data_IF_835454365854
#
_entry.id   IF_835454365854
#
_cell.length_a   1.000
_cell.length_b   1.000
_cell.length_c   1.000
_cell.angle_alpha   90.00
_cell.angle_beta   90.00
_cell.angle_gamma   90.00
#
_symmetry.space_group_name_H-M   'P 1'
#
loop_
_entity.id
_entity.type
_entity.pdbx_description
1 polymer ?
#
# COMPACT_ATOMS: atom_id res chain seq x y z
N UNK A 1 -17.00 -6.34 -12.46
CA UNK A 1 -16.77 -7.11 -12.27
C UNK A 1 -16.05 -7.27 -10.43
N UNK A 2 -16.44 -7.90 -9.26
CA UNK A 2 -16.25 -8.17 -8.05
C UNK A 2 -15.08 -8.76 -8.41
N UNK A 3 -13.99 -8.22 -7.24
CA UNK A 3 -12.16 -8.79 -7.58
C UNK A 3 -12.55 -9.96 -6.11
N UNK A 4 -11.14 -10.57 -5.82
CA UNK A 4 -11.05 -11.51 -4.54
C UNK A 4 -10.51 -10.29 -3.52
N UNK A 5 -9.46 -9.18 -4.14
CA UNK A 5 -8.93 -8.31 -3.41
C UNK A 5 -10.31 -6.92 -2.88
N UNK A 6 -11.36 -6.61 -3.70
CA UNK A 6 -12.72 -6.16 -3.23
C UNK A 6 -13.07 -6.91 -2.29
N UNK A 7 -13.56 -8.25 -2.32
CA UNK A 7 -14.01 -8.52 -1.31
C UNK A 7 -13.52 -9.19 0.17
N UNK A 8 -11.83 -8.89 0.20
CA UNK A 8 -11.05 -9.52 1.09
C UNK A 8 -10.84 -7.80 1.83
N UNK A 9 -10.83 -7.42 1.26
CA UNK A 9 -10.86 -5.59 1.37
C UNK A 9 -12.17 -5.68 2.23
N UNK A 10 -13.48 -5.43 2.24
CA UNK A 10 -14.25 -5.46 2.76
C UNK A 10 -14.39 -6.36 4.06
N UNK A 11 -14.22 -7.40 4.31
CA UNK A 11 -14.17 -8.29 4.95
C UNK A 11 -12.82 -7.55 5.96
N UNK A 12 -11.72 -6.90 6.11
CA UNK A 12 -10.94 -6.42 6.56
C UNK A 12 -11.60 -4.86 7.44
N UNK A 13 -12.22 -4.08 6.44
CA UNK A 13 -13.42 -3.13 6.90
C UNK A 13 -14.34 -3.64 7.93
N UNK A 14 -15.08 -4.49 7.73
CA UNK A 14 -16.50 -5.03 8.58
C UNK A 14 -15.71 -5.48 10.15
N UNK A 15 -14.70 -6.58 10.10
CA UNK A 15 -14.11 -6.72 11.33
C UNK A 15 -13.49 -5.70 12.02
N UNK A 16 -13.09 -4.90 11.17
CA UNK A 16 -12.67 -3.51 12.20
C UNK A 16 -13.64 -3.34 13.01
N UNK A 17 -14.79 -2.70 12.28
CA UNK A 17 -15.82 -1.88 12.41
C UNK A 17 -16.66 -2.79 13.86
N UNK A 18 -16.18 -3.96 13.71
CA UNK A 18 -16.43 -4.99 15.04
C UNK A 18 -15.52 -4.60 16.05
N UNK A 19 -14.71 -4.87 15.48
CA UNK A 19 -13.29 -4.56 16.90
C UNK A 19 -13.40 -2.94 17.22
N UNK A 20 -13.53 -2.26 16.45
CA UNK A 20 -14.36 -0.90 16.99
C UNK A 20 -15.24 -0.63 17.97
N UNK A 21 -16.34 -1.21 17.49
CA UNK A 21 -17.30 -1.41 18.76
C UNK A 21 -17.64 -2.03 19.67
N UNK A 22 -16.41 -3.13 19.64
CA UNK A 22 -16.44 -3.84 20.97
C UNK A 22 -15.34 -2.87 21.90
N UNK A 23 -14.14 -2.12 21.58
CA UNK A 23 -13.89 -1.59 22.08
C UNK A 23 -14.05 -0.06 22.85
N UNK A 24 -15.07 0.59 22.22
CA UNK A 24 -15.55 1.79 22.75
C UNK A 24 -16.70 2.13 21.56
N UNK A 25 -18.01 2.20 21.93
CA UNK A 25 -19.20 2.49 21.64
C UNK A 25 -18.72 4.21 20.60
N UNK A 26 -17.57 4.81 21.00
CA UNK A 26 -17.46 6.24 21.07
C UNK A 26 -17.08 5.77 19.42
N UNK A 27 -15.97 4.86 19.35
CA UNK A 27 -14.88 4.79 18.36
C UNK A 27 -16.33 4.44 17.30
N UNK A 28 -16.93 3.16 17.69
CA UNK A 28 -17.55 2.69 16.58
C UNK A 28 -18.38 3.47 15.31
N UNK A 29 -18.76 4.91 15.84
CA UNK A 29 -18.91 5.95 15.07
C UNK A 29 -18.66 6.64 14.30
N UNK A 30 -17.07 6.71 14.73
CA UNK A 30 -16.03 7.28 14.52
C UNK A 30 -15.73 7.36 12.51
N UNK A 31 -15.15 8.67 12.08
CA UNK A 31 -15.09 8.44 10.80
C UNK A 31 -13.76 7.64 10.86
N UNK A 32 -13.69 6.63 9.20
CA UNK A 32 -12.27 5.99 9.40
C UNK A 32 -12.16 5.74 7.89
N UNK A 33 -10.70 5.98 7.58
CA UNK A 33 -10.53 5.93 6.08
C UNK A 33 -9.48 5.14 5.65
N UNK A 34 -9.58 4.09 4.89
CA UNK A 34 -8.15 3.35 4.79
C UNK A 34 -7.76 3.62 3.76
N UNK A 35 -6.14 3.72 3.46
CA UNK A 35 -5.53 4.04 2.37
C UNK A 35 -4.94 2.95 1.56
N UNK A 36 -5.74 2.19 0.30
CA UNK A 36 -5.60 1.25 -0.37
C UNK A 36 -4.55 1.69 -1.50
N UNK A 37 -3.19 0.59 -1.52
CA UNK A 37 -2.12 0.58 -2.34
C UNK A 37 -2.45 0.22 -3.76
N UNK A 38 -2.69 0.59 -4.94
CA UNK A 38 -2.90 0.12 -6.07
C UNK A 38 -1.71 -0.42 -6.81
N UNK A 39 -0.84 -1.50 -7.42
CA UNK A 39 -0.27 -1.78 -8.32
C UNK A 39 -0.77 -0.92 -10.01
N UNK A 40 0.65 -0.33 -10.43
CA UNK A 40 0.00 0.68 -11.66
C UNK A 40 0.78 -0.10 -12.76
N UNK A 41 1.09 -1.21 -12.35
CA UNK A 41 2.16 -2.31 -13.44
C UNK A 41 0.74 -3.12 -13.87
N UNK A 42 -0.39 -3.62 -13.14
CA UNK A 42 -1.52 -4.24 -13.30
C UNK A 42 -2.12 -3.59 -14.73
N UNK A 43 -2.23 -2.42 -14.96
CA UNK A 43 -2.40 -2.15 -16.29
C UNK A 43 -1.89 -2.35 -17.66
N UNK A 44 -1.22 -3.60 -17.49
CA UNK A 44 -0.13 -4.13 -18.35
C UNK A 44 -0.28 -5.91 -18.08
N UNK A 45 0.85 -6.39 -18.79
CA UNK A 45 0.67 -7.90 -18.65
C UNK A 45 1.85 -8.14 -17.48
N UNK A 46 2.40 -8.80 -17.16
CA UNK A 46 3.45 -9.08 -16.47
C UNK A 46 4.47 -9.25 -16.97
N UNK A 47 5.65 -8.16 -16.38
CA UNK A 47 6.75 -8.52 -16.73
C UNK A 47 8.04 -8.49 -15.97
N UNK A 48 8.57 -9.77 -16.65
CA UNK A 48 9.60 -10.71 -16.46
C UNK A 48 10.93 -9.55 -16.04
N UNK A 49 11.22 -9.77 -14.72
CA UNK A 49 12.47 -8.93 -14.32
C UNK A 49 13.82 -8.55 -15.64
N UNK A 50 14.18 -9.69 -15.84
CA UNK A 50 14.88 -9.56 -17.51
C UNK A 50 14.66 -8.08 -18.19
N UNK A 51 13.68 -8.28 -18.58
CA UNK A 51 12.86 -7.21 -19.43
C UNK A 51 12.60 -5.97 -18.65
N UNK A 52 12.63 -6.00 -17.21
CA UNK A 52 12.23 -4.72 -16.11
C UNK A 52 14.09 -3.94 -16.42
N UNK A 53 14.67 -4.56 -16.22
CA UNK A 53 16.48 -4.24 -16.46
C UNK A 53 16.90 -3.84 -17.77
N UNK A 54 16.23 -3.61 -19.00
CA UNK A 54 16.42 -3.11 -20.16
C UNK A 54 16.91 -1.59 -20.37
N UNK A 55 17.26 -1.19 -20.84
CA UNK A 55 17.36 0.34 -21.10
C UNK A 55 16.33 1.04 -21.79
N UNK A 56 15.22 1.13 -22.04
CA UNK A 56 14.02 2.28 -22.40
C UNK A 56 12.83 0.84 -22.06
N UNK A 57 13.40 0.34 -20.60
CA UNK A 57 11.99 -0.84 -20.59
C UNK A 57 10.83 0.26 -20.30
N UNK A 58 9.54 -0.56 -20.81
CA UNK A 58 8.17 -0.03 -21.03
C UNK A 58 7.80 0.18 -19.05
N UNK A 59 8.29 -0.76 -18.43
CA UNK A 59 8.14 -0.87 -17.37
C UNK A 59 9.23 -1.00 -16.15
N UNK A 60 9.82 -0.64 -16.03
CA UNK A 60 11.45 -0.34 -15.54
C UNK A 60 11.09 -0.63 -14.03
N UNK A 61 12.00 -1.70 -13.48
CA UNK A 61 12.26 -2.02 -12.26
C UNK A 61 12.39 -0.75 -11.04
N UNK A 62 11.55 -1.08 -10.42
CA UNK A 62 11.46 0.26 -9.21
C UNK A 62 10.20 0.04 -8.15
N UNK A 63 9.66 1.05 -7.65
CA UNK A 63 8.46 0.97 -6.97
C UNK A 63 7.54 1.94 -7.74
N UNK A 64 6.44 1.22 -8.26
CA UNK A 64 5.18 2.03 -9.24
C UNK A 64 3.62 1.11 -8.68
N UNK A 65 3.38 2.31 -7.55
CA UNK A 65 1.97 2.50 -7.07
C UNK A 65 1.50 3.14 -6.98
N UNK A 66 0.24 3.45 -7.05
CA UNK A 66 -0.76 4.34 -6.58
C UNK A 66 -1.53 4.16 -5.38
N UNK A 67 -2.36 5.48 -5.01
CA UNK A 67 -3.31 5.21 -3.49
C UNK A 67 -4.60 5.67 -4.25
N UNK A 68 -5.32 5.04 -2.92
CA UNK A 68 -7.16 5.49 -2.99
C UNK A 68 -7.21 5.78 -1.48
N UNK A 69 -8.21 6.62 -0.86
CA UNK A 69 -8.56 6.96 0.12
C UNK A 69 -10.08 6.28 -0.11
N UNK A 70 -10.21 5.30 0.72
CA UNK A 70 -11.73 4.50 0.80
C UNK A 70 -12.21 4.44 1.94
N UNK A 71 -13.36 5.36 2.51
CA UNK A 71 -14.13 5.58 3.68
C UNK A 71 -14.32 4.17 4.04
N UNK A 72 -14.03 3.74 5.45
CA UNK A 72 -14.63 2.82 5.76
C UNK A 72 -16.01 2.54 6.57
N UNK A 73 -17.00 1.93 5.56
CA UNK A 73 -18.21 2.35 5.93
C UNK A 73 -18.89 2.11 7.52
N UNK A 74 -19.11 2.96 8.19
CA UNK A 74 -20.22 2.73 9.18
C UNK A 74 -20.75 1.74 9.50
N UNK A 75 -20.92 0.69 10.87
CA UNK A 75 -21.85 -0.36 10.84
C UNK A 75 -23.56 0.46 11.00
N UNK A 76 -24.26 0.35 11.11
CA UNK A 76 -25.73 0.34 10.75
C UNK A 76 -26.31 -0.61 11.66
N UNK A 77 -26.77 -0.78 13.02
CA UNK A 77 -27.17 -2.02 13.50
C UNK A 77 -26.54 -3.03 13.39
N UNK A 78 -27.22 -4.36 14.00
CA UNK A 78 -26.74 -5.83 13.27
C UNK A 78 -26.79 -5.69 11.62
N UNK A 79 -25.68 -5.11 10.74
CA UNK A 79 -25.84 -5.30 9.67
C UNK A 79 -25.48 -6.61 8.86
N UNK A 80 -25.93 -7.70 8.24
CA UNK A 80 -25.57 -8.51 7.77
C UNK A 80 -23.69 -8.28 7.25
N UNK A 81 -23.33 -9.59 7.46
CA UNK A 81 -21.71 -8.76 7.16
C UNK A 81 -21.63 -9.00 5.22
N UNK A 82 -22.10 -9.88 4.75
CA UNK A 82 -22.71 -9.56 3.32
C UNK A 82 -22.94 -8.21 2.54
N UNK A 83 -23.90 -7.78 3.20
CA UNK A 83 -25.04 -5.99 2.75
C UNK A 83 -23.60 -5.67 3.72
N UNK A 84 -22.85 -5.52 4.12
CA UNK A 84 -21.81 -4.40 4.72
C UNK A 84 -20.79 -4.48 3.53
N UNK A 85 -19.90 -6.14 3.16
CA UNK A 85 -19.22 -6.32 2.45
C UNK A 85 -19.78 -5.55 1.09
N UNK A 86 -20.34 -5.79 0.68
CA UNK A 86 -21.26 -5.30 -0.88
C UNK A 86 -21.50 -3.35 -0.61
N UNK A 87 -21.81 -2.76 0.78
CA UNK A 87 -21.63 -1.80 0.50
C UNK A 87 -20.12 -0.88 0.35
N UNK A 88 -19.27 -1.50 0.82
CA UNK A 88 -18.10 -1.42 0.79
C UNK A 88 -17.30 -1.89 -0.21
N UNK A 89 -17.52 -2.35 -1.18
CA UNK A 89 -17.71 -3.18 -2.92
C UNK A 89 -17.95 -1.54 -3.58
N UNK A 90 -19.20 -1.16 -3.36
CA UNK A 90 -20.15 -0.08 -4.20
C UNK A 90 -19.33 1.58 -3.75
N UNK A 91 -18.81 1.32 -2.87
CA UNK A 91 -17.82 2.21 -2.31
C UNK A 91 -15.96 2.77 -3.34
N UNK A 92 -15.77 1.32 -2.82
CA UNK A 92 -14.46 1.01 -3.36
C UNK A 92 -14.54 1.13 -4.87
N UNK A 93 -15.39 0.81 -5.66
CA UNK A 93 -15.92 0.87 -7.03
C UNK A 93 -15.98 2.31 -7.71
N UNK A 94 -17.05 3.11 -7.21
CA UNK A 94 -17.18 4.16 -7.08
C UNK A 94 -16.00 4.93 -7.12
N UNK A 95 -15.09 4.90 -5.85
CA UNK A 95 -13.95 5.35 -6.32
C UNK A 95 -13.22 5.44 -7.11
N UNK A 96 -12.73 4.39 -7.39
CA UNK A 96 -11.99 3.43 -8.06
C UNK A 96 -12.48 4.11 -9.84
N UNK A 97 -13.53 4.06 -10.05
CA UNK A 97 -14.56 4.32 -11.15
C UNK A 97 -14.14 6.77 -11.14
N UNK A 98 -14.06 6.73 -10.17
CA UNK A 98 -14.46 8.36 -9.92
C UNK A 98 -12.92 8.68 -10.58
N UNK A 99 -12.32 9.66 -11.12
CA UNK A 99 -11.55 10.55 -11.85
C UNK A 99 -10.11 10.66 -11.13
N UNK A 100 -10.83 10.49 -9.95
CA UNK A 100 -9.79 10.36 -8.71
C UNK A 100 -8.89 9.49 -9.23
N UNK A 101 -9.08 8.20 -9.24
CA UNK A 101 -7.82 7.65 -10.17
C UNK A 101 -7.05 8.18 -10.61
N UNK A 102 -7.38 8.10 -11.84
CA UNK A 102 -6.72 9.23 -13.31
C UNK A 102 -6.01 10.53 -12.69
N UNK A 103 -6.51 11.17 -11.68
CA UNK A 103 -6.12 12.35 -11.00
C UNK A 103 -5.03 12.09 -9.82
N UNK A 104 -4.97 10.72 -8.87
CA UNK A 104 -3.69 10.16 -8.36
C UNK A 104 -2.59 9.71 -9.03
N UNK A 105 -2.46 9.25 -10.27
CA UNK A 105 -1.74 8.51 -10.75
C UNK A 105 -1.16 9.78 -11.80
N UNK A 106 -1.83 11.08 -12.50
CA UNK A 106 -1.39 12.03 -12.42
C UNK A 106 -0.11 12.41 -11.72
N UNK A 107 -0.85 12.86 -10.24
CA UNK A 107 -0.41 13.51 -9.86
C UNK A 107 0.98 12.87 -8.79
N UNK A 108 0.87 11.67 -8.87
CA UNK A 108 2.18 11.10 -8.58
C UNK A 108 3.29 11.08 -9.36
N UNK A 109 2.83 11.21 -10.68
CA UNK A 109 3.55 11.58 -11.60
C UNK A 109 4.04 12.98 -11.75
N UNK A 110 3.60 13.92 -11.46
CA UNK A 110 3.65 15.20 -10.85
C UNK A 110 4.62 15.79 -9.90
N UNK A 111 4.33 14.46 -8.69
CA UNK A 111 5.51 14.71 -7.04
C UNK A 111 6.53 14.21 -7.93
N UNK A 112 6.72 13.12 -8.75
CA UNK A 112 7.80 12.15 -8.99
C UNK A 112 8.65 12.94 -9.64
N UNK A 113 8.59 13.71 -10.82
CA UNK A 113 8.90 14.09 -11.97
C UNK A 113 9.61 15.88 -11.53
N UNK A 114 8.85 16.98 -10.52
CA UNK A 114 8.40 18.01 -10.26
C UNK A 114 9.04 18.14 -8.93
N UNK A 115 8.82 16.95 -7.69
CA UNK A 115 9.10 17.29 -6.99
C UNK A 115 10.48 16.72 -6.35
N UNK A 116 11.18 17.64 -5.14
CA UNK A 116 12.65 17.07 -4.62
C UNK A 116 11.89 15.51 -4.34
N UNK A 117 12.99 14.88 -4.07
CA UNK A 117 12.73 13.33 -2.99
C UNK A 117 12.62 13.73 -1.83
N UNK A 118 12.92 14.78 -1.29
CA UNK A 118 11.93 15.12 0.75
C UNK A 118 11.15 15.56 -0.09
N UNK A 119 10.55 16.64 -0.74
CA UNK A 119 9.01 16.70 -0.63
C UNK A 119 8.01 15.47 -1.03
N UNK A 120 8.39 14.69 -2.10
CA UNK A 120 8.06 13.66 -2.18
C UNK A 120 7.25 12.81 -1.22
N UNK A 121 8.95 12.62 -0.51
CA UNK A 121 8.77 12.04 1.05
C UNK A 121 7.58 12.27 2.08
N UNK A 122 7.83 13.91 2.21
CA UNK A 122 6.86 14.84 3.03
C UNK A 122 5.43 14.52 2.58
N UNK A 123 4.69 14.32 1.53
CA UNK A 123 3.79 13.89 0.65
C UNK A 123 3.06 12.83 1.35
N UNK A 124 3.90 11.66 1.00
CA UNK A 124 3.55 10.86 1.52
C UNK A 124 3.55 10.31 2.62
N UNK A 125 4.42 10.62 3.51
CA UNK A 125 4.06 10.67 4.78
C UNK A 125 2.90 11.60 5.50
N UNK A 126 2.48 12.61 5.09
CA UNK A 126 1.63 13.08 5.26
C UNK A 126 0.16 12.31 5.07
N UNK A 127 0.33 11.86 3.57
CA UNK A 127 -0.79 11.18 3.26
C UNK A 127 -1.31 10.08 4.33
N UNK A 128 -0.10 9.35 4.48
CA UNK A 128 -0.22 8.01 5.33
C UNK A 128 -0.61 8.62 6.99
N UNK A 129 0.16 9.73 7.64
CA UNK A 129 -0.37 10.18 8.76
C UNK A 129 -1.67 10.54 8.71
N UNK A 130 -2.42 10.92 7.58
CA UNK A 130 -3.97 11.56 7.81
C UNK A 130 -4.76 10.11 7.70
N UNK A 131 -4.23 8.47 7.53
CA UNK A 131 -5.06 7.77 7.25
C UNK A 131 -4.88 6.52 8.52
N UNK A 132 -6.46 6.11 8.30
CA UNK A 132 -6.69 5.34 9.59
C UNK A 132 -5.88 3.83 9.71
N UNK A 133 -5.45 3.23 7.97
CA UNK A 133 -4.92 2.48 7.82
C UNK A 133 -4.95 1.98 6.48
N UNK A 134 -3.97 1.21 6.56
CA UNK A 134 -2.90 1.03 4.92
C UNK A 134 -3.17 -0.36 4.76
N UNK A 135 -4.06 -1.22 3.82
CA UNK A 135 -4.24 -2.09 2.71
C UNK A 135 -3.06 -2.42 1.84
N UNK A 136 -2.55 -3.04 1.45
CA UNK A 136 -1.40 -3.24 0.43
C UNK A 136 -1.72 -4.22 -0.16
N UNK A 137 -1.37 -5.21 -1.15
CA UNK A 137 -1.96 -6.31 -2.16
C UNK A 137 -0.73 -6.63 -2.93
N UNK A 138 0.09 -7.71 -2.76
CA UNK A 138 0.59 -8.00 -3.59
C UNK A 138 0.42 -9.39 -4.58
N UNK A 139 0.37 -9.56 -5.20
CA UNK A 139 0.21 -11.14 -6.32
C UNK A 139 1.61 -11.43 -5.63
N UNK A 140 1.26 -12.77 -4.97
CA UNK A 140 2.94 -13.53 -4.99
C UNK A 140 3.59 -14.33 -6.21
N UNK A 141 4.90 -14.04 -6.57
CA UNK A 141 5.56 -14.72 -7.22
C UNK A 141 4.89 -16.06 -7.75
N UNK A 142 4.94 -16.27 -9.17
CA UNK A 142 3.68 -17.11 -9.83
C UNK A 142 5.36 -18.48 -9.88
N UNK A 143 6.32 -18.14 -9.88
CA UNK A 143 7.08 -19.34 -9.89
C UNK A 143 7.95 -19.93 -8.38
N UNK A 144 8.44 -21.09 -8.17
CA UNK A 144 8.89 -20.99 -6.72
C UNK A 144 10.04 -20.76 -6.24
N UNK A 145 10.09 -19.69 -5.06
CA UNK A 145 11.22 -18.97 -5.17
C UNK A 145 12.31 -19.75 -4.22
N UNK A 146 13.41 -19.60 -4.35
CA UNK A 146 14.60 -19.93 -3.35
C UNK A 146 15.85 -18.94 -3.01
N UNK A 147 16.07 -19.05 -1.60
CA UNK A 147 17.36 -18.56 -1.16
C UNK A 147 18.70 -19.58 -1.36
N UNK A 148 19.66 -19.16 -1.63
CA UNK A 148 20.36 -20.10 -1.59
C UNK A 148 20.42 -21.64 -1.73
N UNK A 149 19.71 -21.90 -2.81
CA UNK A 149 19.25 -23.57 -3.32
C UNK A 149 17.52 -23.81 -1.99
N UNK A 150 17.68 -23.20 -0.93
CA UNK A 150 16.41 -23.13 -0.06
C UNK A 150 15.28 -22.70 -0.29
N UNK A 151 14.50 -23.68 -1.03
CA UNK A 151 12.73 -23.18 -0.95
C UNK A 151 12.68 -21.87 -0.08
N UNK A 152 11.69 -20.84 -0.27
CA UNK A 152 11.06 -20.05 0.65
C UNK A 152 9.34 -20.62 0.99
N UNK A 153 9.45 -21.12 1.83
CA UNK A 153 7.79 -20.92 2.26
C UNK A 153 7.01 -20.41 2.65
N UNK A 154 7.59 -19.00 2.39
CA UNK A 154 6.85 -17.87 2.79
C UNK A 154 6.99 -16.29 3.26
N UNK A 155 6.12 -15.24 2.78
CA UNK A 155 6.98 -13.81 3.26
C UNK A 155 6.11 -13.66 4.25
N UNK A 156 6.93 -12.59 5.19
CA UNK A 156 6.08 -11.67 6.17
C UNK A 156 6.62 -10.71 5.68
N UNK A 157 5.86 -9.34 5.58
CA UNK A 157 6.32 -8.03 5.10
C UNK A 157 6.06 -7.18 6.67
N UNK A 158 7.39 -6.98 7.23
CA UNK A 158 7.39 -5.84 8.26
C UNK A 158 6.94 -4.46 7.15
N UNK A 159 6.42 -3.28 7.59
CA UNK A 159 6.22 -2.30 7.13
C UNK A 159 7.59 -1.19 8.27
N UNK A 160 8.81 -1.42 8.36
CA UNK A 160 10.01 -0.74 8.79
C UNK A 160 10.41 0.35 8.07
N UNK A 161 10.28 1.44 8.47
CA UNK A 161 11.16 2.59 7.96
C UNK A 161 10.35 3.04 7.03
N UNK A 162 9.11 3.18 6.88
CA UNK A 162 8.28 3.55 5.67
C UNK A 162 8.36 5.78 6.22
N UNK A 163 7.54 6.19 5.20
CA UNK A 163 8.41 7.77 5.97
C UNK A 163 7.01 7.98 7.14
N UNK A 164 6.54 7.57 7.32
CA UNK A 164 5.88 7.81 9.20
C UNK A 164 7.20 8.23 10.14
N UNK A 165 8.32 7.84 10.41
CA UNK A 165 9.48 8.34 10.86
C UNK A 165 9.96 9.39 9.92
N UNK A 166 9.75 10.40 9.78
CA UNK A 166 10.51 11.89 9.07
C UNK A 166 11.75 11.77 9.61
N UNK A 167 12.06 11.56 10.89
CA UNK A 167 13.69 11.66 11.55
C UNK A 167 14.37 11.42 10.93
N UNK A 168 14.22 9.95 10.23
CA UNK A 168 14.96 8.94 10.11
C UNK A 168 16.31 9.41 8.76
N UNK A 169 15.41 10.53 7.85
CA UNK A 169 16.26 11.47 6.68
C UNK A 169 16.71 12.35 6.70
N UNK A 170 17.16 13.13 8.41
CA UNK A 170 18.05 14.15 8.23
C UNK A 170 19.51 13.89 8.58
N UNK A 171 19.71 12.52 8.55
CA UNK A 171 21.21 12.35 9.01
C UNK A 171 21.39 10.65 8.14
N UNK A 172 21.51 11.33 6.81
CA UNK A 172 21.77 9.74 5.89
C UNK A 172 23.78 9.28 6.41
N UNK A 173 23.99 9.73 7.06
CA UNK A 173 25.96 9.54 7.62
C UNK A 173 25.68 7.97 8.70
N UNK A 174 24.93 7.40 9.41
CA UNK A 174 24.43 6.69 9.93
C UNK A 174 24.15 5.43 9.55
N UNK A 175 23.89 5.00 8.54
CA UNK A 175 23.16 3.88 7.41
C UNK A 175 24.32 3.00 6.67
N UNK A 176 25.60 3.98 6.60
CA UNK A 176 26.17 3.10 5.55
C UNK A 176 27.80 3.31 6.51
N UNK A 177 27.98 3.80 7.46
CA UNK A 177 28.96 3.67 8.71
C UNK A 177 29.13 2.59 9.80
N UNK A 178 29.49 1.24 9.09
CA UNK A 178 29.89 -0.29 10.05
C UNK A 178 30.57 -1.18 8.61
N UNK A 179 30.83 -1.31 7.95
CA UNK A 179 31.69 -2.16 7.48
C UNK A 179 32.87 -1.73 6.71
N UNK A 180 33.73 -1.34 7.67
CA UNK A 180 35.27 -1.75 6.96
C UNK A 180 36.29 -1.35 8.52
N UNK A 181 37.40 -2.63 8.62
CA UNK A 181 37.91 -3.21 9.15
C UNK A 181 38.65 -2.12 10.62
N UNK A 182 39.44 -3.18 10.75
CA UNK A 182 40.94 -3.27 10.62
C UNK A 182 41.32 -4.38 11.65
N UNK A 183 42.72 -4.97 11.03
CA UNK A 183 43.90 -5.46 11.60
C UNK A 183 43.79 -7.39 11.08
N UNK A 184 44.72 -7.81 10.43
CA UNK A 184 45.97 -7.80 10.35
C UNK A 184 46.59 -9.13 11.06
N UNK A 185 46.81 -9.55 10.55
CA UNK A 185 47.93 -10.94 10.23
C UNK A 185 47.97 -11.10 9.00
#
# INVERSE_FOLDING_TARGET
MVTVNDVLTGMIFFGTRLYMQEMNQSSSKADCTAMVLLNTRIMGDYVPIEEMIKPNSKAPWGNRFTFMHVPIPKLIGLSNALDFIWNAHKIIKRKRNSLAAYFNSRLLEIVHKFGSHEACGKYIHRTLKNSSMIISNLIGPAEQMSLANHPIKGFYFLVGGGPLTFEALRHPSNFYANHHSPNQL
#
